data_IF_056200109336
#
_entry.id   IF_056200109336
#
_cell.length_a   1.000
_cell.length_b   1.000
_cell.length_c   1.000
_cell.angle_alpha   90.00
_cell.angle_beta   90.00
_cell.angle_gamma   90.00
#
_symmetry.space_group_name_H-M   'P 1'
#
loop_
_entity.id
_entity.type
_entity.pdbx_description
1 polymer ?
#
# COMPACT_ATOMS: atom_id res chain seq x y z
N UNK A 1 -5.37 -9.49 20.45
CA UNK A 1 -5.76 -8.55 19.90
C UNK A 1 -5.67 -8.71 18.16
N UNK A 2 -6.44 -8.73 17.15
CA UNK A 2 -6.14 -8.41 16.01
C UNK A 2 -5.75 -7.46 15.51
N UNK A 3 -4.20 -6.29 14.48
CA UNK A 3 -4.30 -5.36 14.51
C UNK A 3 -5.03 -4.87 13.34
N UNK A 4 -5.63 -3.63 13.83
CA UNK A 4 -6.56 -3.05 12.71
C UNK A 4 -5.78 -2.50 11.79
N UNK A 5 -5.86 -3.03 10.59
CA UNK A 5 -4.75 -2.66 9.12
C UNK A 5 -5.82 -3.06 8.35
N UNK A 6 -5.19 -2.52 6.86
CA UNK A 6 -5.88 -2.09 5.57
C UNK A 6 -4.56 -2.45 4.72
N UNK A 7 -4.48 -3.43 3.26
CA UNK A 7 -3.88 -2.72 2.07
C UNK A 7 -4.81 -2.44 1.29
N UNK A 8 -4.34 -1.42 0.93
CA UNK A 8 -5.01 -0.69 -0.33
C UNK A 8 -4.09 -0.34 -1.35
N UNK A 9 -4.52 -0.66 -2.65
CA UNK A 9 -3.67 -0.36 -3.70
C UNK A 9 -4.48 0.30 -5.28
N UNK A 10 -3.79 1.09 -5.70
CA UNK A 10 -3.76 1.73 -7.01
C UNK A 10 -2.98 1.14 -8.00
N UNK A 11 -3.51 -0.01 -8.49
CA UNK A 11 -2.72 -0.51 -9.66
C UNK A 11 -3.64 -0.88 -10.49
N UNK A 12 -3.50 -1.67 -11.89
CA UNK A 12 -3.96 -2.16 -12.79
C UNK A 12 -3.64 -3.68 -13.03
N UNK A 13 -2.48 -3.68 -12.26
CA UNK A 13 -1.16 -4.99 -12.53
C UNK A 13 -2.04 -6.30 -11.85
N UNK A 14 -1.84 -7.16 -12.09
CA UNK A 14 -2.46 -8.83 -11.90
C UNK A 14 -1.41 -8.79 -10.29
N UNK A 15 -0.02 -8.96 -10.42
CA UNK A 15 0.73 -8.83 -9.19
C UNK A 15 0.74 -7.99 -8.25
N UNK A 16 0.16 -6.83 -8.48
CA UNK A 16 -0.32 -6.14 -7.15
C UNK A 16 -1.84 -6.51 -6.84
N UNK A 17 -2.84 -7.20 -7.59
CA UNK A 17 -3.87 -7.78 -7.07
C UNK A 17 -3.54 -9.16 -6.18
N UNK A 18 -2.68 -9.70 -6.64
CA UNK A 18 -2.21 -11.10 -5.88
C UNK A 18 -1.42 -10.69 -4.85
N UNK A 19 -0.60 -9.72 -5.01
CA UNK A 19 0.11 -9.05 -3.69
C UNK A 19 -1.49 -9.14 -2.46
N UNK A 20 -2.17 -8.20 -2.62
CA UNK A 20 -3.46 -7.89 -1.92
C UNK A 20 -3.94 -9.24 -1.36
N UNK A 21 -4.11 -10.03 -2.14
CA UNK A 21 -4.87 -11.63 -1.82
C UNK A 21 -4.17 -12.02 -0.78
N UNK A 22 -2.68 -12.06 -0.91
CA UNK A 22 -1.55 -12.59 -0.21
C UNK A 22 -2.02 -11.83 1.21
N UNK A 23 -1.54 -10.41 1.34
CA UNK A 23 -1.63 -10.07 2.50
C UNK A 23 -2.79 -10.00 3.71
N UNK A 24 -4.17 -10.25 2.79
CA UNK A 24 -5.39 -10.36 3.34
C UNK A 24 -5.10 -11.64 4.18
N UNK A 25 -5.06 -12.58 3.42
CA UNK A 25 -4.95 -14.14 3.99
C UNK A 25 -3.79 -14.13 4.92
N UNK A 26 -2.33 -13.71 4.79
CA UNK A 26 -1.68 -13.68 5.64
C UNK A 26 -2.02 -13.00 7.14
N UNK A 27 -2.40 -11.91 6.94
CA UNK A 27 -3.06 -11.03 8.26
C UNK A 27 -4.32 -11.73 8.38
N UNK A 28 -5.24 -12.55 8.42
CA UNK A 28 -6.96 -12.35 8.50
C UNK A 28 -7.59 -10.89 8.38
N UNK A 29 -7.56 -10.20 7.03
CA UNK A 29 -7.99 -9.01 6.47
C UNK A 29 -9.45 -9.04 6.41
N UNK A 30 -10.64 -8.60 7.17
CA UNK A 30 -11.77 -8.88 6.38
C UNK A 30 -12.34 -7.76 5.73
N UNK A 31 -11.92 -6.56 5.48
CA UNK A 31 -11.77 -5.28 5.03
C UNK A 31 -10.94 -5.03 4.26
N UNK A 32 -10.60 -5.70 3.08
CA UNK A 32 -9.46 -5.20 2.38
C UNK A 32 -10.14 -4.68 1.54
N UNK A 33 -10.38 -3.40 1.50
CA UNK A 33 -11.11 -3.03 0.00
C UNK A 33 -9.85 -2.45 -0.84
N UNK A 34 -9.66 -3.52 -1.67
CA UNK A 34 -9.02 -3.52 -3.03
C UNK A 34 -9.62 -3.38 -4.55
N UNK A 35 -10.25 -2.19 -4.11
CA UNK A 35 -11.06 -1.78 -5.63
C UNK A 35 -9.99 -1.80 -6.33
N UNK A 36 -9.88 -3.13 -7.73
CA UNK A 36 -9.00 -3.12 -8.45
C UNK A 36 -8.41 -1.91 -8.99
N UNK A 37 -8.36 -0.33 -9.11
CA UNK A 37 -7.74 0.25 -9.59
C UNK A 37 -8.07 1.70 -8.89
N UNK A 38 -9.00 1.70 -7.63
CA UNK A 38 -9.30 2.82 -7.05
C UNK A 38 -8.93 2.72 -6.03
N UNK A 39 -8.42 3.61 -5.10
CA UNK A 39 -8.22 3.70 -3.72
C UNK A 39 -9.83 4.45 -3.29
N UNK A 40 -10.56 3.44 -2.29
CA UNK A 40 -11.94 4.24 -1.64
C UNK A 40 -11.38 5.09 -0.79
N UNK A 41 -12.62 6.45 -1.14
CA UNK A 41 -11.90 7.36 -0.11
C UNK A 41 -11.52 7.47 1.39
N UNK A 42 -10.72 8.75 1.61
CA UNK A 42 -9.70 8.33 3.00
C UNK A 42 -11.06 8.76 4.00
N UNK A 43 -12.43 8.66 3.97
CA UNK A 43 -13.08 8.42 5.27
C UNK A 43 -13.45 7.31 5.66
N UNK A 44 -12.72 6.12 4.65
CA UNK A 44 -12.96 5.16 4.58
C UNK A 44 -12.64 4.19 5.63
N UNK A 45 -11.11 4.94 5.99
CA UNK A 45 -10.31 4.40 6.90
C UNK A 45 -10.55 5.13 8.36
N UNK A 46 -11.22 4.47 9.32
CA UNK A 46 -11.12 5.17 10.75
C UNK A 46 -10.52 4.30 11.75
N UNK A 47 -9.11 5.30 12.36
CA UNK A 47 -8.40 4.62 12.91
C UNK A 47 -7.67 3.24 12.90
N UNK A 48 -7.37 3.29 11.49
CA UNK A 48 -6.07 2.27 11.28
C UNK A 48 -5.27 2.20 11.73
N UNK A 49 -4.77 1.19 12.46
CA UNK A 49 -3.42 1.13 12.93
C UNK A 49 -2.07 0.80 12.25
N UNK A 50 -2.52 0.84 11.43
CA UNK A 50 -1.63 0.70 9.83
C UNK A 50 -2.01 0.77 8.51
N UNK A 51 -1.93 1.12 7.61
CA UNK A 51 -2.52 1.53 5.94
C UNK A 51 -1.01 0.90 5.34
N UNK A 52 -1.06 -0.30 4.44
CA UNK A 52 -0.48 -0.30 3.72
C UNK A 52 -0.74 0.27 1.89
N UNK A 53 -0.36 1.31 1.65
CA UNK A 53 -0.57 1.51 0.59
C UNK A 53 0.76 0.85 -0.97
N UNK A 54 -0.08 0.01 -1.95
CA UNK A 54 0.33 -0.16 -3.00
C UNK A 54 0.02 0.38 -4.03
N UNK A 55 1.28 1.11 -4.60
CA UNK A 55 0.79 1.97 -5.98
C UNK A 55 1.52 2.16 -7.35
N UNK A 56 1.05 2.06 -8.08
CA UNK A 56 1.78 1.59 -9.69
C UNK A 56 2.08 3.05 -10.16
N UNK A 57 2.86 2.84 -10.89
CA UNK A 57 3.16 4.59 -11.78
C UNK A 57 4.56 4.75 -11.75
N UNK A 58 4.63 6.49 -12.28
CA UNK A 58 5.94 7.04 -12.90
C UNK A 58 5.73 8.61 -12.06
N UNK A 59 6.71 8.78 -11.47
CA UNK A 59 7.07 10.14 -11.03
C UNK A 59 5.97 11.01 -10.26
N UNK A 60 4.58 11.33 -10.55
CA UNK A 60 4.12 12.30 -10.17
C UNK A 60 2.98 11.12 -9.69
N UNK A 61 2.35 11.44 -8.64
CA UNK A 61 0.94 10.84 -8.21
C UNK A 61 -0.40 11.35 -8.97
N UNK A 62 -1.25 10.47 -9.33
CA UNK A 62 -2.44 10.04 -9.78
C UNK A 62 -3.15 11.06 -8.60
N UNK A 63 -4.05 11.82 -9.37
CA UNK A 63 -4.69 13.20 -8.79
C UNK A 63 -5.86 12.51 -7.44
N UNK A 64 -6.38 10.79 -7.96
CA UNK A 64 -7.22 10.25 -6.91
C UNK A 64 -6.32 10.18 -5.65
N UNK A 65 -5.30 9.59 -6.08
CA UNK A 65 -4.00 8.98 -5.01
C UNK A 65 -3.54 10.12 -3.90
N UNK A 66 -3.44 11.20 -4.77
CA UNK A 66 -2.77 12.56 -3.90
C UNK A 66 -4.00 13.14 -3.02
N UNK A 67 -4.99 13.15 -3.72
CA UNK A 67 -6.35 13.49 -2.65
C UNK A 67 -6.23 12.43 -1.56
N UNK A 68 -6.15 11.41 -1.80
CA UNK A 68 -6.57 10.04 -1.09
C UNK A 68 -5.13 10.06 0.68
N UNK A 69 -3.98 10.88 0.00
CA UNK A 69 -3.24 10.26 0.62
C UNK A 69 -3.00 11.62 1.51
N UNK A 70 -3.34 13.20 1.06
CA UNK A 70 -3.63 14.18 1.38
C UNK A 70 -4.37 14.48 2.55
N UNK A 71 -5.39 13.85 2.29
CA UNK A 71 -6.79 13.37 3.54
C UNK A 71 -6.38 12.44 4.27
N UNK A 72 -5.31 11.43 4.66
CA UNK A 72 -5.12 10.60 5.19
C UNK A 72 -4.38 11.05 6.90
N UNK A 73 -5.19 11.43 7.45
CA UNK A 73 -4.14 11.78 8.74
C UNK A 73 -4.16 11.05 10.15
N UNK A 74 -3.61 11.35 10.96
CA UNK A 74 -3.46 10.32 11.95
C UNK A 74 -4.65 9.77 12.65
N UNK A 75 -5.59 10.67 12.62
CA UNK A 75 -6.85 9.92 13.44
C UNK A 75 -7.42 8.83 12.19
N UNK A 76 -7.26 8.77 11.08
CA UNK A 76 -7.90 7.74 9.77
C UNK A 76 -6.68 6.70 10.11
N UNK A 77 -4.88 6.82 9.99
CA UNK A 77 -4.51 5.85 9.74
C UNK A 77 -3.20 6.28 10.69
N UNK A 78 -3.19 5.78 11.96
CA UNK A 78 -2.08 5.90 12.91
C UNK A 78 -0.39 5.77 12.16
N UNK A 79 -0.33 4.69 11.32
CA UNK A 79 0.80 4.57 10.40
C UNK A 79 0.84 4.55 9.35
N UNK A 80 1.61 4.37 8.23
CA UNK A 80 1.42 4.14 6.89
C UNK A 80 2.67 3.87 6.04
N UNK A 81 2.76 2.38 5.89
CA UNK A 81 3.56 1.52 4.91
C UNK A 81 3.42 2.00 3.56
N UNK A 82 4.42 2.17 2.58
CA UNK A 82 4.19 2.51 1.16
C UNK A 82 5.41 1.41 1.00
N UNK A 83 4.61 0.59 -0.40
CA UNK A 83 5.51 -0.36 -1.82
C UNK A 83 4.88 0.55 -2.81
N UNK A 84 5.96 0.56 -3.95
CA UNK A 84 5.73 1.36 -5.15
C UNK A 84 6.14 0.62 -6.10
N UNK A 85 5.41 0.22 -6.92
CA UNK A 85 6.29 -0.51 -8.57
C UNK A 85 6.07 0.77 -9.43
N UNK A 86 7.43 1.30 -9.45
CA UNK A 86 8.00 2.40 -9.82
C UNK A 86 8.75 2.52 -10.12
N UNK A 87 9.34 4.25 -9.84
CA UNK A 87 10.56 4.63 -9.15
C UNK A 87 10.32 5.36 -8.02
N UNK A 88 11.53 5.73 -7.87
CA UNK A 88 11.90 6.83 -6.24
C UNK A 88 11.46 7.73 -6.49
N UNK A 89 10.95 8.72 -7.71
CA UNK A 89 10.50 9.80 -7.93
C UNK A 89 8.60 9.72 -6.90
N UNK A 90 8.00 8.88 -7.39
CA UNK A 90 7.05 8.44 -7.42
C UNK A 90 6.98 8.00 -5.81
N UNK A 91 7.97 7.45 -5.04
CA UNK A 91 7.97 6.94 -3.77
C UNK A 91 7.75 8.55 -2.79
N UNK A 92 8.87 9.06 -3.41
CA UNK A 92 9.35 10.47 -2.42
C UNK A 92 7.93 11.06 -2.52
N UNK A 93 7.17 11.18 -3.76
CA UNK A 93 6.23 12.59 -3.59
C UNK A 93 5.11 11.86 -2.96
N UNK A 94 5.20 10.45 -2.91
CA UNK A 94 4.04 9.65 -1.96
C UNK A 94 4.06 9.96 -0.97
N UNK A 95 5.51 9.66 -0.20
CA UNK A 95 6.09 10.20 1.30
C UNK A 95 5.86 11.58 1.67
N UNK A 96 5.93 12.40 0.88
CA UNK A 96 5.65 13.84 0.81
C UNK A 96 4.48 13.86 1.53
N UNK A 97 3.72 13.94 0.69
CA UNK A 97 1.84 14.02 0.55
C UNK A 97 1.67 13.87 2.20
N UNK A 98 1.66 12.31 2.43
CA UNK A 98 1.21 11.97 3.27
C UNK A 98 2.13 12.32 4.64
N UNK A 99 3.26 12.57 4.76
CA UNK A 99 3.80 13.67 5.95
C UNK A 99 2.90 15.09 6.12
N UNK A 100 2.63 15.59 5.17
CA UNK A 100 2.10 16.80 4.78
C UNK A 100 0.34 16.43 5.47
N UNK A 101 0.44 15.40 5.35
CA UNK A 101 -1.25 15.24 5.98
C UNK A 101 -1.10 15.05 7.28
N UNK A 102 -0.28 14.34 8.20
CA UNK A 102 0.03 14.07 9.46
C UNK A 102 -0.23 12.69 9.97
N UNK A 103 -0.75 11.47 9.59
CA UNK A 103 0.37 10.03 9.35
C UNK A 103 1.49 10.04 9.54
N UNK A 104 1.61 8.91 10.26
CA UNK A 104 3.37 8.54 10.88
C UNK A 104 3.71 7.46 9.88
N UNK A 105 4.86 8.14 8.46
CA UNK A 105 4.99 7.26 7.67
C UNK A 105 5.70 6.27 8.01
N UNK A 106 5.99 5.34 7.57
CA UNK A 106 7.04 4.09 8.00
C UNK A 106 8.42 4.52 7.00
N UNK A 107 9.18 4.24 7.61
CA UNK A 107 10.57 4.48 6.88
C UNK A 107 11.01 3.39 5.87
N UNK A 108 10.79 1.98 6.67
CA UNK A 108 10.74 0.98 6.20
C UNK A 108 10.02 1.01 4.74
N UNK A 109 10.21 1.67 3.43
CA UNK A 109 9.25 1.13 2.00
C UNK A 109 10.00 0.20 1.44
N UNK A 110 9.19 0.11 0.16
CA UNK A 110 9.43 -1.18 -0.62
C UNK A 110 9.24 -0.47 -2.09
N UNK A 111 10.19 -0.66 -2.38
CA UNK A 111 10.19 -0.15 -3.73
C UNK A 111 10.53 -1.58 -4.95
N UNK A 112 9.44 -1.79 -6.02
CA UNK A 112 9.62 -3.01 -6.66
C UNK A 112 9.17 -2.40 -8.04
N UNK A 113 9.61 -3.89 -8.49
CA UNK A 113 8.81 -3.38 -10.66
C UNK A 113 8.78 -4.67 -10.85
N UNK A 114 6.88 -4.75 -10.69
CA UNK A 114 6.55 -5.51 -11.15
C UNK A 114 7.06 -5.72 -12.72
N UNK A 115 7.41 -6.83 -13.20
CA UNK A 115 7.19 -6.99 -14.66
C UNK A 115 6.29 -7.67 -15.27
N UNK A 116 6.20 -7.71 -16.48
CA UNK A 116 4.66 -7.74 -18.05
C UNK A 116 4.15 -7.03 -18.16
N UNK A 117 3.24 -7.23 -18.69
CA UNK A 117 2.32 -6.32 -19.62
C UNK A 117 1.47 -6.17 -19.28
N UNK A 118 0.47 -5.38 -18.56
CA UNK A 118 -0.68 -5.25 -17.99
C UNK A 118 -1.98 -6.04 -18.69
N UNK A 119 -1.81 -6.35 -20.10
CA UNK A 119 -2.87 -6.70 -20.17
C UNK A 119 -2.60 -8.80 -20.70
N UNK A 120 -1.10 -8.65 -20.51
CA UNK A 120 -1.37 -10.46 -20.39
C UNK A 120 -0.92 -10.74 -18.99
N UNK A 121 -1.30 -9.82 -18.17
CA UNK A 121 -1.14 -10.37 -16.31
C UNK A 121 -0.05 -11.33 -15.71
N UNK A 122 1.14 -10.44 -15.36
CA UNK A 122 1.92 -11.21 -14.85
C UNK A 122 1.30 -11.49 -13.18
N UNK A 123 2.76 -12.40 -12.96
CA UNK A 123 2.44 -13.51 -11.46
C UNK A 123 3.64 -13.27 -10.73
N UNK A 124 2.97 -13.11 -9.59
CA UNK A 124 4.37 -13.36 -8.51
C UNK A 124 5.05 -14.62 -7.85
N UNK A 125 6.07 -14.61 -8.05
CA UNK A 125 6.67 -15.81 -7.62
C UNK A 125 6.53 -15.89 -6.54
N UNK A 126 6.60 -17.28 -5.81
CA UNK A 126 6.90 -17.69 -4.61
C UNK A 126 7.63 -16.99 -3.81
N UNK A 127 8.72 -16.72 -4.20
CA UNK A 127 9.91 -15.82 -3.82
C UNK A 127 9.62 -14.60 -3.70
N UNK A 128 8.94 -13.74 -4.48
CA UNK A 128 8.61 -12.63 -4.30
C UNK A 128 7.38 -12.21 -3.00
N UNK A 129 6.72 -13.36 -3.26
CA UNK A 129 5.45 -13.02 -2.20
C UNK A 129 5.72 -13.21 -0.97
N UNK A 130 7.15 -14.48 -0.78
CA UNK A 130 7.73 -14.57 0.40
C UNK A 130 8.54 -13.24 1.21
N UNK A 131 9.19 -12.47 0.08
CA UNK A 131 9.83 -11.15 0.36
C UNK A 131 8.77 -10.65 0.90
N UNK A 132 7.45 -9.77 -0.37
CA UNK A 132 6.65 -9.18 0.44
C UNK A 132 5.96 -9.10 1.53
N UNK A 133 5.65 -10.70 1.81
CA UNK A 133 5.23 -10.95 3.43
C UNK A 133 6.47 -10.92 4.14
N UNK A 134 7.35 -10.92 4.14
CA UNK A 134 8.00 -10.70 5.46
C UNK A 134 8.52 -9.19 5.65
N UNK A 135 8.25 -8.67 4.00
CA UNK A 135 8.46 -6.99 4.79
C UNK A 135 7.33 -6.57 5.26
N UNK A 136 6.46 -7.37 4.96
CA UNK A 136 4.69 -6.48 6.27
C UNK A 136 4.49 -6.99 7.43
N UNK A 137 5.66 -8.03 7.80
CA UNK A 137 5.59 -8.59 8.95
C UNK A 137 6.75 -8.03 9.62
N UNK A 138 7.83 -7.53 9.10
CA UNK A 138 8.69 -6.63 9.78
C UNK A 138 8.19 -5.11 10.20
N UNK A 139 7.16 -4.82 9.73
CA UNK A 139 6.74 -3.66 9.54
C UNK A 139 5.45 -3.90 10.54
N UNK A 140 4.75 -4.50 10.76
CA UNK A 140 3.80 -4.82 11.78
C UNK A 140 4.34 -5.11 12.71
N UNK A 141 5.25 -5.56 13.10
CA UNK A 141 6.79 -5.56 14.34
C UNK A 141 7.08 -4.69 14.72
N UNK A 142 7.32 -3.51 14.07
CA UNK A 142 7.91 -2.56 14.57
C UNK A 142 6.61 -1.68 15.13
N UNK A 143 5.38 -1.40 14.90
CA UNK A 143 4.55 -0.86 15.66
C UNK A 143 3.56 -1.28 16.90
N UNK A 144 4.16 -2.75 17.03
CA UNK A 144 3.07 -3.13 17.79
C UNK A 144 3.77 -3.09 19.49
#
# INVERSE_FOLDING_TARGET
MALKMRFLYFSKKAQMKQLAAAIKTEFGLTENNNATDIIPPAYSCNNERLVILGISGKGELDDMVRRFCGELNKKKAQNVAILIDGDAKLLDNTIEVLKAAGTNVIENTKLVKFGGLPFIGGKLTEAETKEYLDWAHTIVDSIK
#
